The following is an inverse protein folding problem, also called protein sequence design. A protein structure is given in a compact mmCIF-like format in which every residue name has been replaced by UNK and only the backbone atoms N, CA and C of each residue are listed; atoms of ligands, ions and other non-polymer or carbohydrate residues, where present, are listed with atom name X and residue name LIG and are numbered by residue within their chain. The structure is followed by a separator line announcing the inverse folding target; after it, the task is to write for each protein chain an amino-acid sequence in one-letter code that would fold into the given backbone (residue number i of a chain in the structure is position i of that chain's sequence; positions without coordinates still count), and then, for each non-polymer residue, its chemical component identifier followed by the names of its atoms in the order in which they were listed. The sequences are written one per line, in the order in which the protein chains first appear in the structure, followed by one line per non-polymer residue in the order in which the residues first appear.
data_IF_048096039853
#
_entry.id   IF_048096039853
#
_cell.length_a   1.000
_cell.length_b   1.000
_cell.length_c   1.000
_cell.angle_alpha   90.00
_cell.angle_beta   90.00
_cell.angle_gamma   90.00
#
_symmetry.space_group_name_H-M   'P 1'
#
loop_
_entity.id
_entity.type
_entity.pdbx_description
1 polymer ?
#
# COMPACT_ATOMS: atom_id res chain seq x y z
N UNK A 1 -51.21 -35.27 1.09
CA UNK A 1 -51.36 -36.00 -0.17
C UNK A 1 -50.75 -35.22 -1.71
N UNK A 2 -49.68 -34.69 -1.42
CA UNK A 2 -49.63 -34.25 -2.80
C UNK A 2 -48.00 -34.87 -3.65
N UNK A 3 -48.31 -35.85 -4.82
CA UNK A 3 -47.90 -36.43 -5.70
C UNK A 3 -46.36 -35.56 -6.30
N UNK A 4 -45.65 -35.90 -6.03
CA UNK A 4 -44.14 -35.70 -7.23
C UNK A 4 -43.23 -36.70 -6.69
N UNK A 5 -43.63 -38.13 -7.18
CA UNK A 5 -42.67 -39.14 -7.24
C UNK A 5 -42.39 -39.21 -8.56
N UNK A 6 -41.05 -38.24 -9.14
CA UNK A 6 -40.95 -38.63 -10.63
C UNK A 6 -39.68 -39.46 -10.14
N UNK A 7 -39.24 -40.55 -10.90
CA UNK A 7 -38.06 -41.63 -10.56
C UNK A 7 -37.11 -41.59 -11.70
N UNK A 8 -36.97 -40.90 -12.02
CA UNK A 8 -35.78 -40.49 -13.09
C UNK A 8 -34.20 -39.21 -12.67
N UNK A 9 -35.07 -38.51 -11.55
CA UNK A 9 -33.98 -37.73 -10.74
C UNK A 9 -34.02 -38.37 -9.43
N UNK A 10 -32.52 -39.09 -9.51
CA UNK A 10 -32.09 -39.68 -8.43
C UNK A 10 -30.86 -38.93 -8.02
N UNK A 11 -31.23 -37.59 -6.70
CA UNK A 11 -30.31 -36.76 -6.48
C UNK A 11 -29.66 -37.00 -4.91
N UNK A 12 -29.67 -38.49 -4.30
CA UNK A 12 -29.31 -39.05 -3.28
C UNK A 12 -27.66 -39.23 -3.31
N UNK A 13 -27.07 -39.10 -4.08
CA UNK A 13 -25.73 -38.65 -3.94
C UNK A 13 -25.12 -37.41 -4.03
N UNK A 14 -26.00 -36.33 -4.50
CA UNK A 14 -25.50 -34.90 -4.79
C UNK A 14 -26.27 -34.07 -3.11
N UNK A 15 -26.79 -34.89 -2.01
CA UNK A 15 -27.34 -34.67 -0.80
C UNK A 15 -26.47 -35.11 0.52
N UNK A 16 -25.90 -33.44 0.96
CA UNK A 16 -24.89 -33.77 2.33
C UNK A 16 -25.77 -33.23 3.24
N UNK A 17 -26.56 -33.82 3.92
CA UNK A 17 -27.61 -33.57 5.63
C UNK A 17 -26.96 -32.90 6.25
N UNK A 18 -27.41 -31.50 6.46
CA UNK A 18 -26.91 -31.12 7.60
C UNK A 18 -27.72 -31.11 8.55
N UNK A 19 -27.18 -31.09 10.12
CA UNK A 19 -28.47 -30.61 10.95
C UNK A 19 -29.18 -29.80 10.98
N UNK A 20 -30.49 -29.61 11.30
CA UNK A 20 -31.31 -28.64 11.44
C UNK A 20 -30.40 -27.37 12.22
N UNK A 21 -29.90 -26.59 12.14
CA UNK A 21 -29.60 -25.33 13.28
C UNK A 21 -30.40 -24.49 12.98
N UNK A 22 -31.79 -24.10 14.07
CA UNK A 22 -32.53 -23.63 14.28
C UNK A 22 -32.08 -21.76 13.65
N UNK A 23 -32.95 -20.95 12.96
CA UNK A 23 -32.82 -19.35 12.51
C UNK A 23 -32.10 -18.80 13.97
N UNK A 24 -31.09 -18.63 13.85
CA UNK A 24 -30.71 -17.55 14.69
C UNK A 24 -31.44 -16.33 14.47
N UNK A 25 -32.26 -15.46 15.48
CA UNK A 25 -33.12 -14.68 15.40
C UNK A 25 -32.03 -13.07 15.09
N UNK A 26 -32.46 -12.34 14.13
CA UNK A 26 -31.64 -11.27 13.94
C UNK A 26 -31.69 -10.51 15.01
N UNK A 27 -30.57 -9.92 15.59
CA UNK A 27 -30.06 -9.01 16.34
C UNK A 27 -29.65 -9.89 18.24
N UNK A 28 -28.76 -10.61 18.24
CA UNK A 28 -28.64 -11.32 19.60
C UNK A 28 -27.13 -11.18 19.59
N UNK A 29 -26.02 -10.21 20.28
CA UNK A 29 -24.89 -10.43 20.56
C UNK A 29 -24.35 -11.71 20.62
N UNK A 30 -23.46 -11.97 19.68
CA UNK A 30 -22.69 -13.06 20.13
C UNK A 30 -21.61 -12.74 20.94
N UNK A 31 -21.31 -13.62 21.71
CA UNK A 31 -20.30 -13.70 22.40
C UNK A 31 -20.62 -12.82 23.52
N UNK A 32 -21.48 -12.99 24.53
CA UNK A 32 -20.65 -13.33 26.18
C UNK A 32 -19.77 -13.60 26.06
N UNK A 33 -18.33 -13.08 25.86
CA UNK A 33 -17.35 -13.56 25.84
C UNK A 33 -17.24 -13.79 27.80
N UNK A 34 -16.72 -14.98 27.85
CA UNK A 34 -16.36 -15.19 29.17
C UNK A 34 -15.52 -14.11 30.38
N UNK A 35 -16.02 -13.24 30.80
CA UNK A 35 -14.99 -12.00 31.15
C UNK A 35 -13.95 -11.98 31.78
N UNK A 36 -13.78 -13.29 32.31
CA UNK A 36 -12.78 -13.91 33.48
C UNK A 36 -11.73 -14.55 31.70
N UNK A 37 -12.24 -15.26 31.01
CA UNK A 37 -11.26 -15.69 30.16
C UNK A 37 -10.51 -14.86 29.16
N UNK A 38 -11.54 -13.70 28.90
CA UNK A 38 -11.42 -12.77 28.05
C UNK A 38 -9.85 -11.95 28.53
N UNK A 39 -10.79 -11.41 29.92
CA UNK A 39 -9.24 -10.80 30.89
C UNK A 39 -8.21 -11.36 31.15
N UNK A 40 -8.10 -12.81 31.26
CA UNK A 40 -6.78 -13.15 31.17
C UNK A 40 -5.85 -12.94 30.49
N UNK A 41 -6.90 -13.18 28.91
CA UNK A 41 -6.21 -13.05 27.15
C UNK A 41 -5.45 -12.01 27.46
N UNK A 42 -6.15 -10.65 27.32
CA UNK A 42 -5.84 -9.53 27.45
C UNK A 42 -4.33 -9.20 28.40
N UNK A 43 -4.44 -9.35 29.95
CA UNK A 43 -3.38 -9.36 30.53
C UNK A 43 -2.45 -10.21 30.49
N UNK A 44 -2.17 -11.71 29.92
CA UNK A 44 -1.40 -12.39 29.43
C UNK A 44 -0.70 -11.65 28.04
N UNK A 45 -1.16 -11.48 27.30
CA UNK A 45 -1.00 -10.74 26.19
C UNK A 45 -0.34 -9.53 25.94
N UNK A 46 -0.97 -8.50 26.94
CA UNK A 46 -0.07 -7.54 27.19
C UNK A 46 1.25 -7.61 28.45
N UNK A 47 1.58 -8.47 29.21
CA UNK A 47 2.55 -9.05 29.97
C UNK A 47 3.48 -9.23 29.20
N UNK A 48 3.25 -10.55 27.70
CA UNK A 48 4.07 -10.88 27.32
C UNK A 48 4.71 -9.84 26.04
N UNK A 49 3.85 -8.56 26.13
CA UNK A 49 4.32 -7.81 24.99
C UNK A 49 5.68 -6.81 25.48
N UNK A 50 5.06 -6.84 26.42
CA UNK A 50 6.48 -5.72 27.42
C UNK A 50 7.29 -6.53 28.20
N UNK A 51 7.09 -8.09 28.46
CA UNK A 51 8.68 -8.96 28.60
C UNK A 51 8.87 -9.25 27.29
N UNK A 52 8.33 -9.27 25.90
CA UNK A 52 8.93 -9.28 24.68
C UNK A 52 9.64 -8.21 24.51
N UNK A 53 9.67 -6.83 24.49
CA UNK A 53 9.71 -5.32 24.44
C UNK A 53 11.21 -5.00 25.60
N UNK A 54 11.25 -5.87 26.56
CA UNK A 54 12.65 -5.44 27.38
C UNK A 54 13.17 -6.46 27.36
N UNK A 55 12.86 -7.73 26.60
CA UNK A 55 13.87 -9.01 26.03
C UNK A 55 14.49 -8.54 24.80
N UNK A 56 14.03 -7.86 23.92
CA UNK A 56 14.54 -7.21 22.70
C UNK A 56 15.60 -6.29 22.72
N UNK A 57 14.77 -5.47 23.80
CA UNK A 57 15.66 -4.09 24.69
C UNK A 57 17.76 -4.21 24.39
N UNK A 58 18.54 -3.73 23.63
CA UNK A 58 19.44 -3.57 23.48
C UNK A 58 20.17 -3.62 25.45
N UNK A 59 21.00 -4.14 25.61
CA UNK A 59 22.06 -3.81 27.07
C UNK A 59 22.83 -1.96 26.82
N UNK A 60 22.48 -1.43 27.75
CA UNK A 60 22.96 -0.12 28.16
C UNK A 60 24.86 -0.02 27.34
N UNK A 61 25.34 -0.92 27.60
CA UNK A 61 26.63 -0.86 27.46
C UNK A 61 26.96 -1.81 25.88
N UNK A 62 26.02 -1.48 24.98
CA UNK A 62 26.02 -1.55 23.62
C UNK A 62 25.04 -0.79 23.02
N UNK A 63 25.36 0.47 23.57
CA UNK A 63 24.51 1.57 22.76
C UNK A 63 25.54 3.11 23.03
N UNK A 64 25.22 3.60 21.74
CA UNK A 64 26.42 4.79 21.44
C UNK A 64 26.16 5.55 22.85
N UNK A 65 27.54 6.60 23.14
CA UNK A 65 27.50 7.73 24.10
C UNK A 65 26.55 8.20 23.89
N UNK A 66 25.54 8.82 25.19
CA UNK A 66 24.77 9.72 25.85
C UNK A 66 23.10 9.39 24.84
N UNK A 67 23.46 7.83 24.50
CA UNK A 67 21.76 7.37 24.12
C UNK A 67 21.74 6.85 25.79
N UNK A 68 20.35 7.06 26.23
CA UNK A 68 19.73 6.28 26.91
C UNK A 68 18.38 5.30 27.10
N UNK A 69 18.46 3.97 28.00
CA UNK A 69 17.57 3.34 27.61
C UNK A 69 15.67 4.37 27.84
N UNK A 70 15.15 3.87 26.71
CA UNK A 70 13.62 4.53 27.27
C UNK A 70 12.97 3.21 28.32
N UNK A 71 12.14 3.57 29.02
CA UNK A 71 10.85 2.96 29.59
C UNK A 71 9.89 3.12 28.98
N UNK A 72 9.56 3.40 27.95
CA UNK A 72 8.58 3.13 26.65
C UNK A 72 8.61 1.61 26.02
N UNK A 73 7.34 1.71 25.51
CA UNK A 73 7.18 0.59 24.25
C UNK A 73 6.48 0.75 23.54
N UNK A 74 6.28 -0.40 22.67
CA UNK A 74 5.29 0.11 21.33
C UNK A 74 3.88 -1.57 21.74
N UNK A 75 3.01 -1.50 21.41
CA UNK A 75 2.42 -2.71 21.83
C UNK A 75 1.27 -2.94 20.90
N UNK A 76 0.68 -3.50 19.97
CA UNK A 76 0.15 -4.03 18.69
C UNK A 76 -1.25 -4.87 19.70
N UNK A 77 -2.42 -3.97 19.61
CA UNK A 77 -4.02 -4.51 19.92
C UNK A 77 -4.68 -4.86 18.52
N UNK A 78 -4.89 -6.07 18.96
CA UNK A 78 -5.41 -6.97 18.17
C UNK A 78 -6.85 -6.84 18.49
N UNK A 79 -7.69 -6.30 17.04
CA UNK A 79 -8.87 -5.82 17.22
C UNK A 79 -10.00 -6.37 16.62
N UNK A 80 -11.20 -6.63 16.83
CA UNK A 80 -12.66 -7.26 16.08
C UNK A 80 -12.89 -6.54 14.80
N UNK A 81 -13.20 -6.96 13.67
CA UNK A 81 -13.42 -6.29 12.23
C UNK A 81 -14.87 -5.16 12.72
N UNK A 82 -15.68 -6.04 13.26
CA UNK A 82 -16.77 -5.20 13.33
C UNK A 82 -16.94 -4.20 14.93
N UNK A 83 -15.83 -4.49 15.71
CA UNK A 83 -15.51 -3.38 16.30
C UNK A 83 -15.61 -2.01 15.87
N UNK A 84 -16.56 -1.46 16.84
CA UNK A 84 -16.74 0.53 16.49
C UNK A 84 -15.32 1.00 17.41
N UNK A 85 -14.57 2.43 16.58
CA UNK A 85 -13.90 2.98 17.48
C UNK A 85 -13.59 2.86 18.57
N UNK A 86 -12.57 2.41 18.80
CA UNK A 86 -11.72 2.31 20.36
C UNK A 86 -11.29 3.56 20.97
N UNK A 87 -11.90 3.66 22.10
CA UNK A 87 -11.44 4.86 22.74
C UNK A 87 -10.56 5.21 23.80
N UNK A 88 -8.76 3.92 23.50
CA UNK A 88 -8.19 3.46 24.52
C UNK A 88 -7.03 4.93 24.44
N UNK A 89 -6.69 5.82 23.58
CA UNK A 89 -5.76 6.67 23.81
C UNK A 89 -6.00 7.53 25.13
N UNK A 90 -4.73 8.03 25.54
CA UNK A 90 -5.00 8.77 26.86
C UNK A 90 -3.43 9.47 26.69
N UNK A 91 -3.36 11.16 26.12
CA UNK A 91 -2.30 11.28 26.10
C UNK A 91 -1.64 11.64 27.34
N UNK A 92 -2.32 12.51 28.38
CA UNK A 92 -2.22 12.74 29.70
C UNK A 92 -1.44 11.37 30.62
N UNK A 93 -2.30 10.35 30.11
CA UNK A 93 -1.59 9.16 30.60
C UNK A 93 -0.46 8.40 29.95
N UNK A 94 0.18 9.26 28.69
CA UNK A 94 1.22 8.80 27.89
C UNK A 94 0.83 7.61 27.28
N UNK A 95 -0.17 7.46 26.84
CA UNK A 95 -0.77 6.53 26.05
C UNK A 95 -1.63 7.02 24.70
N UNK A 96 -0.45 7.00 23.38
CA UNK A 96 -1.23 7.38 22.04
C UNK A 96 -1.38 6.60 21.14
N UNK A 97 -2.09 6.64 20.25
CA UNK A 97 -2.44 5.71 18.89
C UNK A 97 -1.31 6.23 18.27
N UNK A 98 -0.72 4.96 17.35
CA UNK A 98 -0.03 5.15 16.64
C UNK A 98 -0.17 4.41 14.94
N UNK A 99 0.39 3.40 14.68
CA UNK A 99 -0.07 2.77 13.11
C UNK A 99 -1.53 2.65 13.71
N UNK A 100 -2.45 1.90 12.65
CA UNK A 100 -3.61 1.34 12.55
C UNK A 100 -3.36 1.15 11.31
N UNK A 101 -4.08 -0.68 10.98
CA UNK A 101 -3.85 -1.45 9.63
C UNK A 101 -5.21 -2.29 10.07
N UNK A 102 -5.30 -3.26 8.12
CA UNK A 102 -5.92 -4.12 8.40
C UNK A 102 -5.28 -5.53 8.18
N UNK A 103 -5.44 -6.65 8.96
CA UNK A 103 -4.43 -7.97 8.25
C UNK A 103 -5.61 -9.22 8.52
N UNK A 104 -6.17 -9.29 7.43
CA UNK A 104 -6.94 -10.16 6.57
C UNK A 104 -7.97 -9.84 6.97
N UNK A 105 -8.96 -11.05 7.56
CA UNK A 105 -10.11 -10.58 8.65
C UNK A 105 -9.76 -9.60 9.91
N UNK A 106 -8.53 -9.76 10.74
CA UNK A 106 -8.70 -8.40 11.77
C UNK A 106 -7.86 -6.95 11.85
N UNK A 107 -8.37 -6.22 12.35
CA UNK A 107 -7.84 -4.73 12.60
C UNK A 107 -6.53 -4.57 13.90
N UNK A 108 -6.14 -4.09 13.50
CA UNK A 108 -4.63 -3.91 14.21
C UNK A 108 -4.44 -2.55 14.69
N UNK A 109 -3.90 -2.20 15.91
CA UNK A 109 -3.43 -0.86 16.10
C UNK A 109 -2.65 -0.84 16.75
N UNK A 110 -1.49 0.14 16.84
CA UNK A 110 -0.27 -0.04 17.19
C UNK A 110 -0.61 1.28 18.46
N UNK A 111 -0.23 0.70 19.98
CA UNK A 111 0.25 1.77 20.89
C UNK A 111 1.09 2.19 21.38
N UNK A 112 1.87 3.44 21.60
CA UNK A 112 3.14 4.04 22.15
C UNK A 112 2.81 4.46 23.32
N UNK A 113 3.26 3.63 24.34
CA UNK A 113 2.97 3.61 25.98
C UNK A 113 4.43 3.93 26.40
N UNK A 114 4.36 5.86 26.95
CA UNK A 114 5.82 6.60 26.69
C UNK A 114 6.77 5.93 27.99
N UNK A 115 6.54 5.52 28.92
CA UNK A 115 6.89 5.23 30.14
C UNK A 115 6.15 4.17 30.97
N UNK A 116 7.35 3.79 32.27
CA UNK A 116 6.68 2.91 33.26
C UNK A 116 5.13 3.31 34.04
N UNK A 117 4.94 4.28 34.28
CA UNK A 117 3.53 4.93 34.57
C UNK A 117 2.77 4.68 33.84
N UNK A 118 2.86 4.62 32.17
CA UNK A 118 2.20 4.63 31.28
C UNK A 118 1.83 3.01 31.32
N UNK A 119 2.46 2.07 31.39
CA UNK A 119 2.49 0.67 31.15
C UNK A 119 2.40 0.49 32.58
N UNK A 120 1.66 0.71 33.64
CA UNK A 120 1.11 0.55 34.75
C UNK A 120 -0.01 1.33 34.82
N UNK A 121 -0.64 1.79 33.86
CA UNK A 121 -1.67 2.75 33.68
C UNK A 121 -2.55 2.04 32.95
N UNK A 122 -2.28 1.03 31.97
CA UNK A 122 -3.07 0.15 30.86
C UNK A 122 -3.04 -1.04 31.35
N UNK A 123 -2.32 -1.44 32.46
CA UNK A 123 -1.94 -2.72 32.93
C UNK A 123 -3.05 -2.60 33.71
N UNK A 124 -3.28 -2.13 34.92
CA UNK A 124 -4.29 -1.21 35.74
C UNK A 124 -5.97 -1.25 35.33
N UNK A 125 -5.95 -0.68 33.71
CA UNK A 125 -7.56 -0.97 33.03
C UNK A 125 -7.69 -2.06 32.71
N UNK A 126 -6.72 -2.97 32.16
CA UNK A 126 -7.18 -4.43 31.79
C UNK A 126 -7.57 -5.20 32.95
N UNK A 127 -6.84 -5.20 34.39
CA UNK A 127 -7.43 -5.60 35.17
C UNK A 127 -8.10 -5.56 36.15
N UNK A 128 -8.85 -4.00 35.82
CA UNK A 128 -10.00 -3.50 36.36
C UNK A 128 -11.18 -3.80 35.47
N UNK A 129 -10.99 -4.14 34.06
CA UNK A 129 -11.55 -4.98 33.45
C UNK A 129 -12.00 -6.27 33.50
N UNK A 130 -10.86 -7.13 34.09
CA UNK A 130 -10.69 -8.34 34.45
C UNK A 130 -11.70 -8.72 35.82
N UNK A 131 -11.16 -7.75 36.56
CA UNK A 131 -11.46 -8.22 38.55
C UNK A 131 -12.74 -7.49 39.03
N UNK A 132 -12.81 -6.11 37.93
CA UNK A 132 -13.77 -5.54 39.20
C UNK A 132 -15.22 -5.13 38.92
N UNK A 133 -16.00 -5.13 40.20
CA UNK A 133 -17.19 -4.94 40.25
C UNK A 133 -17.74 -4.82 39.21
N UNK A 134 -18.86 -5.36 38.67
CA UNK A 134 -20.08 -4.44 37.59
C UNK A 134 -20.60 -3.59 37.89
N UNK A 135 -21.06 -3.12 36.99
CA UNK A 135 -21.50 -1.84 37.08
C UNK A 135 -23.31 -1.74 37.87
N UNK A 136 -23.74 -1.39 38.50
CA UNK A 136 -25.43 -0.75 38.67
C UNK A 136 -25.76 -1.58 37.55
N UNK A 137 -25.71 -1.55 35.79
CA UNK A 137 -26.09 -1.76 35.22
C UNK A 137 -25.69 -3.33 34.88
N UNK A 138 -25.13 -4.04 35.32
CA UNK A 138 -24.78 -5.22 35.45
C UNK A 138 -23.53 -5.18 34.29
N UNK A 139 -22.98 -4.29 33.83
CA UNK A 139 -21.57 -4.28 33.03
C UNK A 139 -20.33 -4.28 33.14
N UNK A 140 -19.31 -5.01 32.59
CA UNK A 140 -18.17 -4.44 33.75
C UNK A 140 -17.52 -3.37 33.33
N UNK A 141 -16.68 -2.89 34.20
CA UNK A 141 -15.78 -2.03 34.45
C UNK A 141 -15.03 -1.65 32.98
N UNK A 142 -15.01 -0.27 32.37
CA UNK A 142 -14.51 0.00 31.15
C UNK A 142 -15.00 -1.49 29.88
N UNK A 143 -15.74 -2.19 29.80
CA UNK A 143 -16.50 -2.86 28.82
C UNK A 143 -16.15 -1.72 27.39
N UNK A 144 -16.52 -0.84 27.36
CA UNK A 144 -16.57 0.24 25.79
C UNK A 144 -14.99 -0.07 25.37
N UNK A 145 -14.20 -0.11 26.44
CA UNK A 145 -12.76 -0.17 26.36
C UNK A 145 -12.06 -1.23 25.65
N UNK A 146 -12.28 -2.14 26.42
CA UNK A 146 -12.14 -3.59 26.64
C UNK A 146 -12.66 -4.54 25.50
N UNK A 147 -13.61 -4.37 25.42
CA UNK A 147 -14.53 -6.15 24.77
C UNK A 147 -13.65 -5.89 23.28
N UNK A 148 -13.70 -4.45 22.69
CA UNK A 148 -13.49 -4.28 21.15
C UNK A 148 -12.28 -5.22 21.12
N UNK A 149 -11.12 -5.14 22.03
CA UNK A 149 -9.96 -6.17 21.75
C UNK A 149 -10.22 -7.38 21.89
N UNK A 150 -9.23 -7.93 21.03
CA UNK A 150 -9.37 -9.35 21.05
C UNK A 150 -7.87 -9.89 21.54
N UNK A 151 -7.01 -9.28 21.74
CA UNK A 151 -5.44 -9.11 22.21
C UNK A 151 -4.92 -8.45 22.21
N UNK A 152 -3.29 -8.55 23.11
CA UNK A 152 -2.30 -8.08 22.87
C UNK A 152 -1.67 -8.68 22.31
N UNK A 153 -0.57 -7.59 21.60
CA UNK A 153 0.65 -8.74 21.04
C UNK A 153 2.11 -7.29 21.42
N UNK A 154 3.30 -8.29 20.91
CA UNK A 154 4.64 -7.66 20.75
C UNK A 154 4.62 -6.85 19.74
N UNK A 155 5.01 -5.43 19.84
CA UNK A 155 4.61 -4.97 18.05
C UNK A 155 6.18 -5.09 17.41
N UNK A 156 6.01 -5.26 15.63
CA UNK A 156 7.01 -5.58 15.13
C UNK A 156 7.23 -4.22 14.35
N UNK A 157 8.33 -3.87 13.51
CA UNK A 157 8.27 -2.74 12.24
C UNK A 157 6.88 -2.91 11.56
N UNK A 158 6.74 -4.03 10.63
CA UNK A 158 6.14 -3.93 9.84
C UNK A 158 4.56 -3.08 10.71
N UNK A 159 4.51 -3.37 11.70
CA UNK A 159 3.12 -3.02 12.43
C UNK A 159 2.51 -1.30 12.39
N UNK A 160 3.89 -0.97 12.03
CA UNK A 160 4.00 0.59 12.25
C UNK A 160 4.41 1.40 10.58
N UNK A 161 4.64 -0.23 9.64
CA UNK A 161 4.38 -0.02 8.16
C UNK A 161 3.32 0.95 7.63
N UNK A 162 3.41 2.15 6.99
CA UNK A 162 2.02 2.39 6.36
C UNK A 162 2.69 2.17 5.01
N UNK A 163 3.24 1.75 4.40
CA UNK A 163 3.00 0.94 2.60
C UNK A 163 2.67 -0.37 2.49
N UNK A 164 2.62 -0.67 1.27
CA UNK A 164 2.56 -1.75 1.22
C UNK A 164 3.56 -3.08 2.13
N UNK A 165 2.96 -4.43 2.42
CA UNK A 165 4.20 -4.73 3.44
C UNK A 165 4.88 -5.67 2.67
N UNK A 166 4.70 -6.12 0.84
CA UNK A 166 5.45 -6.18 0.44
C UNK A 166 6.66 -5.88 -0.07
N UNK A 167 6.72 -4.64 0.15
CA UNK A 167 7.58 -3.15 -0.07
C UNK A 167 8.55 -2.60 0.48
N UNK A 168 8.12 -3.81 2.61
CA UNK A 168 8.85 -3.44 3.50
C UNK A 168 10.57 -4.03 3.12
N UNK A 169 11.47 -3.27 3.03
CA UNK A 169 13.01 -3.84 2.85
C UNK A 169 13.58 -4.47 3.27
N UNK A 170 14.11 -6.08 2.92
CA UNK A 170 14.34 -7.14 4.16
C UNK A 170 15.46 -6.52 5.04
N UNK A 171 15.95 -7.72 6.38
CA UNK A 171 16.64 -7.15 6.67
C UNK A 171 18.02 -7.14 6.80
N UNK A 172 18.52 -7.82 6.08
CA UNK A 172 19.76 -7.87 5.28
C UNK A 172 19.78 -6.82 3.85
N UNK A 173 19.10 -6.18 4.03
CA UNK A 173 18.71 -5.13 2.74
C UNK A 173 19.91 -3.85 2.76
N UNK A 174 20.10 -3.16 1.79
CA UNK A 174 21.06 -2.04 2.40
C UNK A 174 19.86 -0.69 2.51
N UNK A 175 20.65 0.51 3.03
CA UNK A 175 20.06 1.50 3.41
C UNK A 175 19.57 2.22 2.66
N UNK A 176 18.04 2.82 3.02
CA UNK A 176 17.03 3.66 1.89
C UNK A 176 16.88 4.32 2.82
N UNK A 177 15.79 5.50 1.97
CA UNK A 177 15.13 6.96 2.50
C UNK A 177 14.17 6.30 3.69
N UNK A 178 14.14 6.50 4.70
CA UNK A 178 12.78 6.66 5.56
C UNK A 178 12.14 7.60 5.79
N UNK A 179 10.99 7.53 5.32
CA UNK A 179 9.84 8.95 6.54
C UNK A 179 9.64 8.31 8.13
N UNK A 180 10.21 9.14 8.96
CA UNK A 180 9.64 8.79 10.08
C UNK A 180 8.60 9.93 10.76
N UNK A 181 7.81 9.48 11.03
CA UNK A 181 6.48 10.28 11.11
C UNK A 181 6.72 9.72 12.99
N UNK A 182 6.36 11.60 13.66
CA UNK A 182 6.51 11.16 15.13
C UNK A 182 5.75 12.29 15.44
N UNK A 183 5.21 11.97 16.62
CA UNK A 183 4.39 13.65 16.94
C UNK A 183 5.39 14.76 17.03
N UNK A 184 5.09 16.05 17.56
CA UNK A 184 5.73 16.81 17.55
C UNK A 184 7.49 17.04 18.43
N UNK A 185 6.40 16.82 19.81
CA UNK A 185 7.18 16.65 21.48
C UNK A 185 7.97 15.31 21.32
N UNK A 186 8.03 14.63 20.26
CA UNK A 186 9.20 13.68 20.25
C UNK A 186 10.06 14.03 19.10
N UNK A 187 10.08 15.20 18.50
CA UNK A 187 10.90 15.11 17.24
C UNK A 187 12.30 14.83 17.53
N UNK A 188 12.76 16.09 18.53
CA UNK A 188 14.51 16.20 18.97
C UNK A 188 15.04 14.53 19.65
N UNK A 189 14.29 13.94 20.14
CA UNK A 189 14.21 12.67 20.58
C UNK A 189 14.67 11.57 19.29
N UNK A 190 13.93 11.60 18.45
CA UNK A 190 13.62 10.95 17.14
C UNK A 190 15.19 11.69 16.33
N UNK A 191 15.14 12.90 16.24
CA UNK A 191 16.44 13.05 15.55
C UNK A 191 17.80 12.56 16.54
N UNK A 192 17.84 13.00 17.56
CA UNK A 192 18.75 12.62 18.47
C UNK A 192 19.19 11.25 18.36
N UNK A 193 18.22 10.39 19.07
CA UNK A 193 18.69 8.88 18.19
C UNK A 193 18.85 8.53 16.87
N UNK A 194 17.99 9.12 16.14
CA UNK A 194 18.64 8.69 14.29
C UNK A 194 19.79 8.78 14.17
N UNK A 195 20.30 9.93 14.58
CA UNK A 195 21.65 10.05 14.31
C UNK A 195 22.91 9.27 15.56
N UNK A 196 22.42 9.28 16.78
CA UNK A 196 23.56 8.30 17.77
C UNK A 196 23.26 6.57 17.24
N UNK A 197 22.67 6.37 16.69
CA UNK A 197 22.42 5.21 15.55
C UNK A 197 22.97 5.42 14.79
N UNK A 198 23.87 6.40 14.21
CA UNK A 198 24.77 6.43 12.67
C UNK A 198 23.43 6.26 11.45
N UNK A 199 22.25 6.84 11.60
CA UNK A 199 21.49 7.03 10.59
C UNK A 199 22.09 8.23 10.23
N UNK A 200 21.75 8.79 8.81
CA UNK A 200 21.63 9.94 8.12
C UNK A 200 20.60 10.94 8.26
N UNK A 201 19.86 11.51 9.18
CA UNK A 201 18.78 12.53 9.09
C UNK A 201 19.11 13.52 8.39
N UNK A 202 17.85 13.50 7.39
CA UNK A 202 18.02 14.36 6.43
C UNK A 202 18.05 16.24 6.93
N UNK A 203 18.37 17.30 6.69
CA UNK A 203 18.25 18.72 6.51
C UNK A 203 16.69 18.90 6.85
N UNK A 204 16.74 20.32 8.32
CA UNK A 204 15.31 20.91 8.50
C UNK A 204 14.30 20.82 7.79
N UNK A 205 14.85 21.37 6.33
CA UNK A 205 14.26 21.80 5.37
C UNK A 205 13.81 20.67 4.34
N UNK A 206 14.07 19.87 4.81
CA UNK A 206 13.33 18.72 3.93
C UNK A 206 12.34 18.07 4.64
N UNK A 207 12.18 18.11 6.03
CA UNK A 207 11.03 17.92 7.05
C UNK A 207 9.42 18.22 6.39
N UNK A 208 9.06 17.41 6.71
CA UNK A 208 7.02 18.23 6.52
C UNK A 208 7.04 17.95 7.79
N UNK A 209 5.87 19.22 8.42
CA UNK A 209 6.07 20.15 9.48
C UNK A 209 4.40 19.66 9.36
N UNK A 210 3.27 18.96 10.20
CA UNK A 210 2.16 19.34 10.49
C UNK A 210 1.79 19.80 11.90
N UNK A 211 0.29 20.43 12.36
CA UNK A 211 0.36 21.06 13.36
C UNK A 211 0.93 19.43 14.94
N UNK A 212 0.49 18.75 14.81
CA UNK A 212 0.71 17.17 15.83
C UNK A 212 1.71 16.46 15.19
N UNK A 213 2.23 16.55 14.15
CA UNK A 213 3.42 15.24 13.45
C UNK A 213 4.33 16.12 12.71
N UNK A 214 5.26 15.38 12.66
CA UNK A 214 6.63 16.22 11.80
C UNK A 214 6.62 14.47 11.48
N UNK A 215 7.36 14.80 9.67
CA UNK A 215 7.57 13.51 8.88
C UNK A 215 9.20 14.19 9.49
N UNK A 216 10.41 13.16 9.68
CA UNK A 216 11.70 13.17 9.38
C UNK A 216 12.16 12.41 8.59
N UNK A 217 13.04 12.57 7.14
CA UNK A 217 13.59 11.79 6.72
C UNK A 217 14.73 11.35 7.42
N UNK A 218 14.96 10.05 7.27
CA UNK A 218 16.23 9.20 7.19
C UNK A 218 16.68 8.31 6.67
N UNK A 219 17.97 8.45 6.31
CA UNK A 219 18.80 7.18 5.53
C UNK A 219 19.02 6.09 6.78
N UNK A 220 18.71 5.04 6.70
CA UNK A 220 19.04 4.05 7.41
C UNK A 220 18.51 3.00 6.59
N UNK A 221 19.42 1.99 7.24
CA UNK A 221 18.80 0.20 7.05
C UNK A 221 17.74 -0.34 7.95
N UNK A 222 17.11 -1.10 7.81
CA UNK A 222 15.82 -1.87 8.70
C UNK A 222 16.37 -1.78 10.18
N UNK A 223 17.54 -2.70 10.19
CA UNK A 223 18.24 -3.39 11.11
C UNK A 223 18.33 -2.25 12.40
N UNK A 224 18.70 -0.98 11.79
CA UNK A 224 19.07 0.32 12.19
C UNK A 224 17.53 1.10 13.34
N UNK A 225 16.06 0.48 12.35
CA UNK A 225 15.34 1.00 12.41
C UNK A 225 14.45 0.10 13.23
N UNK A 226 14.74 -0.95 13.23
CA UNK A 226 14.51 -2.13 14.62
C UNK A 226 15.32 -2.14 15.73
N UNK A 227 16.18 -1.33 15.84
CA UNK A 227 17.28 -0.80 16.83
C UNK A 227 16.51 0.09 17.48
N UNK A 228 16.17 1.09 17.26
CA UNK A 228 15.47 2.57 17.23
C UNK A 228 14.14 1.90 18.35
N UNK A 229 13.30 1.42 17.43
CA UNK A 229 12.24 0.71 18.27
C UNK A 229 12.18 -0.17 19.57
N UNK A 230 12.99 -0.96 19.89
CA UNK A 230 13.55 -1.72 20.86
C UNK A 230 14.56 -0.58 21.93
N UNK A 231 15.16 0.47 21.67
CA UNK A 231 15.18 1.40 22.67
C UNK A 231 14.08 1.55 23.41
N UNK A 232 13.03 1.72 22.75
CA UNK A 232 11.74 2.74 23.89
C UNK A 232 11.31 3.87 24.02
N UNK A 233 12.48 4.38 23.31
CA UNK A 233 12.56 5.79 23.64
C UNK A 233 11.60 7.08 22.93
N UNK A 234 12.11 7.49 21.64
CA UNK A 234 11.23 7.87 20.78
C UNK A 234 9.36 7.25 20.65
N UNK A 235 8.46 8.44 20.67
CA UNK A 235 7.61 8.44 20.15
C UNK A 235 7.00 8.58 18.52
N UNK A 236 7.10 7.13 17.64
CA UNK A 236 6.58 7.11 16.63
C UNK A 236 5.29 7.44 16.35
N UNK A 237 4.78 7.80 15.11
CA UNK A 237 3.23 7.61 14.78
C UNK A 237 3.24 6.41 13.61
N UNK A 238 4.35 6.43 12.66
CA UNK A 238 4.42 5.74 11.32
C UNK A 238 5.34 5.63 10.96
N UNK A 239 5.76 4.78 10.16
CA UNK A 239 7.00 4.66 9.68
C UNK A 239 6.92 3.99 7.88
N UNK A 240 7.35 4.94 7.12
CA UNK A 240 6.98 4.60 5.52
C UNK A 240 8.54 5.25 4.80
N UNK A 241 8.33 4.77 3.68
CA UNK A 241 9.57 5.59 2.97
C UNK A 241 8.96 6.97 3.03
N UNK A 242 10.55 7.79 2.63
CA UNK A 242 10.37 9.25 2.59
C UNK A 242 10.63 9.76 1.40
N UNK A 243 9.32 9.32 0.30
CA UNK A 243 9.03 10.15 -0.58
C UNK A 243 8.97 11.55 -0.48
N UNK A 244 9.11 12.34 -1.32
CA UNK A 244 9.32 13.45 -1.63
C UNK A 244 7.89 13.61 -1.86
N UNK A 245 6.48 14.73 -1.52
CA UNK A 245 6.00 15.66 -1.98
C UNK A 245 5.88 15.58 -3.48
N UNK A 246 5.28 14.95 -4.65
CA UNK A 246 4.95 15.19 -6.23
C UNK A 246 4.54 16.26 -6.06
N UNK A 247 3.65 16.82 -5.28
CA UNK A 247 3.00 18.08 -5.49
C UNK A 247 4.22 19.37 -5.55
N UNK A 248 5.79 19.01 -5.17
CA UNK A 248 6.80 19.86 -5.47
C UNK A 248 7.74 19.53 -6.85
N UNK A 249 7.52 18.69 -6.90
CA UNK A 249 7.61 18.38 -8.74
C UNK A 249 6.76 19.36 -9.87
N UNK A 250 5.56 18.90 -9.59
CA UNK A 250 4.63 19.43 -10.08
C UNK A 250 4.47 20.75 -10.81
N UNK A 251 5.05 21.65 -9.30
CA UNK A 251 4.97 23.08 -9.28
C UNK A 251 5.90 23.52 -9.85
N UNK A 252 6.73 22.71 -9.97
CA UNK A 252 8.14 23.18 -10.63
C UNK A 252 7.91 24.06 -12.22
N UNK A 253 8.45 25.15 -12.46
CA UNK A 253 8.79 26.17 -13.87
C UNK A 253 8.83 24.48 -14.96
N UNK A 254 8.69 25.04 -16.19
CA UNK A 254 8.75 24.18 -17.12
C UNK A 254 10.26 24.14 -17.13
N UNK A 255 11.19 24.75 -17.27
CA UNK A 255 12.71 25.61 -17.41
C UNK A 255 13.38 24.06 -15.97
N UNK A 256 12.97 23.90 -15.46
CA UNK A 256 13.34 23.33 -14.03
C UNK A 256 12.98 21.91 -14.38
N UNK A 257 11.88 21.55 -14.84
CA UNK A 257 11.27 19.95 -14.93
C UNK A 257 12.44 19.68 -15.70
N UNK A 258 12.61 20.50 -17.48
CA UNK A 258 13.19 20.17 -18.23
C UNK A 258 14.75 19.65 -17.82
N UNK A 259 15.37 20.45 -16.94
CA UNK A 259 16.51 20.50 -16.23
C UNK A 259 16.53 18.55 -15.15
N UNK A 260 15.38 18.59 -14.82
CA UNK A 260 15.48 17.16 -13.92
C UNK A 260 15.42 15.98 -14.76
N UNK A 261 14.42 16.15 -16.12
CA UNK A 261 14.29 15.22 -17.15
C UNK A 261 15.12 15.13 -17.66
N UNK A 262 15.76 15.90 -18.31
CA UNK A 262 17.86 15.69 -18.92
C UNK A 262 18.57 14.95 -18.20
N UNK A 263 18.69 15.43 -16.17
CA UNK A 263 19.64 14.98 -15.73
C UNK A 263 18.79 13.21 -15.32
N UNK A 264 17.96 12.70 -15.17
CA UNK A 264 17.35 11.78 -15.34
C UNK A 264 18.08 10.69 -16.67
N UNK A 265 17.30 11.19 -17.81
CA UNK A 265 17.36 10.51 -18.89
C UNK A 265 18.91 10.30 -19.39
N UNK A 266 20.09 11.02 -18.63
CA UNK A 266 21.56 10.42 -19.19
C UNK A 266 21.70 9.50 -17.84
N UNK A 267 20.80 9.58 -16.84
CA UNK A 267 21.28 8.26 -15.65
C UNK A 267 21.15 7.21 -16.18
N UNK A 268 19.46 6.72 -16.93
CA UNK A 268 18.72 6.08 -16.94
C UNK A 268 19.81 4.87 -18.24
N UNK A 269 20.06 3.46 -17.75
CA UNK A 269 20.39 2.18 -18.15
C UNK A 269 19.58 1.83 -18.90
N UNK A 270 19.65 2.60 -20.29
CA UNK A 270 18.31 1.99 -21.24
C UNK A 270 18.41 0.44 -21.78
N UNK A 271 17.22 -0.11 -22.21
CA UNK A 271 17.58 -1.25 -22.51
C UNK A 271 17.80 -1.47 -23.94
N UNK A 272 18.42 -2.83 -24.03
CA UNK A 272 18.82 -3.45 -25.84
C UNK A 272 17.62 -3.27 -26.12
N UNK A 273 17.49 -4.32 -27.96
CA UNK A 273 16.56 -3.82 -28.75
C UNK A 273 15.77 -5.29 -28.59
N UNK A 274 16.54 -6.42 -28.08
CA UNK A 274 15.82 -7.53 -27.58
C UNK A 274 15.55 -7.97 -26.42
N UNK A 275 14.64 -6.93 -25.87
CA UNK A 275 13.64 -7.17 -24.72
C UNK A 275 11.90 -7.14 -25.19
N UNK A 276 11.53 -7.61 -23.83
CA UNK A 276 10.12 -7.26 -24.39
C UNK A 276 9.36 -6.00 -24.15
N UNK A 277 7.95 -5.26 -24.86
CA UNK A 277 7.64 -4.48 -24.62
C UNK A 277 6.36 -4.34 -24.04
N UNK A 278 6.14 -3.17 -23.64
CA UNK A 278 4.77 -2.81 -23.44
C UNK A 278 4.35 -2.28 -24.43
N UNK A 279 3.11 -2.59 -24.88
CA UNK A 279 1.70 -1.99 -26.66
C UNK A 279 0.82 -1.61 -25.77
N UNK A 280 1.43 0.24 -25.67
CA UNK A 280 -0.13 0.64 -25.31
C UNK A 280 -0.88 1.46 -26.25
N UNK A 281 -2.26 1.05 -25.50
CA UNK A 281 -3.34 1.25 -26.59
C UNK A 281 -4.08 2.57 -26.40
N UNK A 282 -3.93 3.87 -26.40
CA UNK A 282 -4.41 4.60 -26.29
C UNK A 282 -4.30 6.02 -27.44
N UNK A 283 -4.20 7.50 -26.37
CA UNK A 283 -4.22 8.44 -27.57
C UNK A 283 -3.22 8.86 -28.31
N UNK A 284 -2.21 8.14 -28.43
CA UNK A 284 -1.19 8.41 -29.36
C UNK A 284 0.15 8.94 -27.89
N UNK A 285 1.45 9.37 -28.25
CA UNK A 285 2.65 9.34 -27.53
C UNK A 285 3.54 10.34 -28.36
N UNK A 286 3.74 11.42 -27.55
CA UNK A 286 4.73 12.47 -27.70
C UNK A 286 6.30 11.42 -27.72
N UNK A 287 6.75 11.15 -28.77
CA UNK A 287 8.01 10.10 -28.88
C UNK A 287 8.69 11.33 -28.61
N UNK A 288 8.99 12.03 -28.83
CA UNK A 288 10.53 13.23 -28.55
C UNK A 288 10.28 13.47 -27.39
N UNK A 289 9.30 12.79 -26.07
CA UNK A 289 10.03 13.34 -24.94
C UNK A 289 11.23 12.65 -24.28
N UNK A 290 12.19 12.91 -24.03
CA UNK A 290 13.10 12.67 -23.69
C UNK A 290 13.23 11.35 -22.59
N UNK A 291 12.30 11.03 -21.82
CA UNK A 291 12.45 9.92 -20.97
C UNK A 291 11.41 8.30 -22.10
N UNK A 292 11.21 8.94 -23.19
CA UNK A 292 10.49 8.15 -24.02
C UNK A 292 11.57 7.72 -25.36
N UNK A 293 12.09 8.72 -25.64
CA UNK A 293 12.91 8.37 -27.33
C UNK A 293 13.49 7.35 -27.22
N UNK A 294 14.62 7.18 -26.34
CA UNK A 294 15.47 5.92 -26.53
C UNK A 294 14.41 4.62 -26.25
N UNK A 295 13.64 4.38 -26.41
CA UNK A 295 12.97 3.01 -25.72
C UNK A 295 11.38 2.93 -26.37
N UNK A 296 10.91 3.71 -27.34
CA UNK A 296 9.90 3.85 -28.32
C UNK A 296 10.40 3.98 -29.60
N UNK A 297 10.61 2.99 -30.55
CA UNK A 297 11.13 3.14 -32.04
C UNK A 297 9.84 4.10 -33.00
N UNK A 298 10.40 4.62 -33.41
CA UNK A 298 9.38 5.11 -34.73
C UNK A 298 8.49 4.33 -34.84
N UNK A 299 9.04 3.54 -35.65
CA UNK A 299 8.36 2.15 -36.17
C UNK A 299 7.02 1.29 -35.11
N UNK A 300 7.55 1.88 -34.09
CA UNK A 300 6.74 0.99 -32.68
C UNK A 300 5.56 1.77 -32.74
N UNK A 301 5.48 3.41 -33.34
CA UNK A 301 4.53 4.47 -33.15
C UNK A 301 3.36 4.05 -34.33
N UNK A 302 2.04 3.62 -33.98
CA UNK A 302 1.23 3.13 -34.96
C UNK A 302 -0.15 3.77 -35.11
N UNK A 303 -1.65 3.86 -35.59
CA UNK A 303 -2.56 4.07 -35.35
C UNK A 303 -3.60 3.36 -36.36
N UNK A 304 -4.91 3.00 -35.69
CA UNK A 304 -5.65 2.58 -36.70
C UNK A 304 -6.12 3.34 -37.67
N UNK A 305 -5.94 4.66 -37.83
CA UNK A 305 -6.47 5.73 -39.11
C UNK A 305 -5.14 6.31 -39.09
N UNK A 306 -4.59 6.29 -40.31
CA UNK A 306 -3.26 6.96 -40.46
C UNK A 306 -2.98 8.48 -41.18
N UNK A 307 -4.15 8.97 -40.89
CA UNK A 307 -4.41 10.59 -40.55
C UNK A 307 -4.15 11.23 -39.52
N UNK A 308 -4.79 10.34 -38.89
CA UNK A 308 -4.64 10.45 -36.91
C UNK A 308 -2.95 10.73 -36.31
N UNK A 309 -2.39 10.76 -37.15
CA UNK A 309 -0.63 10.36 -36.79
C UNK A 309 -0.58 9.57 -35.47
N UNK A 310 0.69 9.99 -34.88
CA UNK A 310 0.95 8.94 -33.42
C UNK A 310 1.33 10.16 -32.32
N UNK A 311 1.57 10.72 -32.33
CA UNK A 311 1.54 12.06 -31.49
C UNK A 311 0.10 11.85 -30.28
N UNK A 312 0.18 12.06 -29.46
CA UNK A 312 -0.77 12.49 -28.81
C UNK A 312 -2.01 13.98 -28.71
N UNK A 313 -2.53 13.86 -28.78
CA UNK A 313 -3.92 14.45 -29.32
C UNK A 313 -4.81 15.71 -28.30
N UNK A 314 -4.53 15.20 -26.63
CA UNK A 314 -4.95 15.82 -26.02
C UNK A 314 -4.37 17.38 -25.40
N UNK A 315 -5.01 18.24 -25.14
CA UNK A 315 -4.69 19.28 -24.50
C UNK A 315 -4.01 18.66 -23.35
N UNK A 316 -2.73 20.05 -22.75
CA UNK A 316 -2.19 19.93 -22.26
C UNK A 316 -0.79 18.73 -21.47
N UNK A 317 -0.55 17.99 -20.73
CA UNK A 317 0.22 17.10 -21.16
C UNK A 317 -0.04 15.44 -21.79
N UNK A 318 -1.94 15.72 -22.55
CA UNK A 318 -1.97 14.31 -22.97
C UNK A 318 -2.31 13.62 -22.09
N UNK A 319 -2.67 12.32 -22.73
CA UNK A 319 -3.31 11.26 -21.90
C UNK A 319 -2.06 9.87 -22.07
N UNK A 320 -1.95 9.63 -23.39
CA UNK A 320 -1.13 8.36 -23.16
C UNK A 320 0.39 8.77 -23.43
N UNK A 321 0.66 9.91 -23.50
CA UNK A 321 2.02 10.37 -22.72
C UNK A 321 2.42 10.57 -21.51
N UNK A 322 2.11 10.76 -20.87
CA UNK A 322 1.85 10.71 -19.41
C UNK A 322 1.50 8.73 -18.95
N UNK A 323 0.58 8.09 -19.45
CA UNK A 323 0.50 6.37 -19.70
C UNK A 323 1.90 5.81 -19.75
N UNK A 324 2.45 6.19 -20.92
CA UNK A 324 3.41 5.58 -21.35
C UNK A 324 4.34 6.19 -20.36
N UNK A 325 4.77 7.00 -19.85
CA UNK A 325 5.76 7.55 -18.69
C UNK A 325 5.46 6.40 -17.46
N UNK A 326 4.42 6.03 -17.27
CA UNK A 326 4.09 5.40 -15.90
C UNK A 326 4.60 3.80 -16.21
N UNK A 327 3.93 3.09 -17.64
CA UNK A 327 4.17 2.58 -18.30
C UNK A 327 5.92 2.17 -18.53
N UNK A 328 6.68 2.40 -18.34
CA UNK A 328 8.25 2.44 -18.61
C UNK A 328 9.08 2.95 -17.09
N UNK A 329 8.70 4.14 -16.21
CA UNK A 329 9.56 4.08 -15.26
C UNK A 329 8.62 3.96 -14.39
N UNK A 330 7.38 3.80 -13.86
CA UNK A 330 6.27 3.78 -12.92
C UNK A 330 6.61 5.39 -12.30
N UNK A 331 6.53 5.18 -10.51
CA UNK A 331 6.90 6.37 -10.01
C UNK A 331 8.25 7.17 -10.16
N UNK A 332 7.73 8.21 -10.75
CA UNK A 332 9.08 9.48 -11.03
C UNK A 332 9.92 9.98 -10.08
N UNK A 333 8.81 9.98 -8.70
CA UNK A 333 8.97 11.01 -7.90
C UNK A 333 10.30 10.70 -7.66
N UNK A 334 10.55 9.00 -7.07
CA UNK A 334 12.10 8.98 -6.36
C UNK A 334 13.45 9.31 -7.06
N UNK A 335 13.12 9.13 -8.26
CA UNK A 335 14.28 8.94 -9.28
C UNK A 335 14.72 10.21 -9.86
N UNK A 336 13.63 11.37 -10.16
CA UNK A 336 13.58 12.55 -10.22
C UNK A 336 14.68 13.50 -9.09
N UNK A 337 14.14 12.86 -7.67
CA UNK A 337 14.75 13.39 -6.39
C UNK A 337 16.24 13.08 -5.93
N UNK A 338 16.63 12.09 -6.44
CA UNK A 338 18.14 11.35 -6.20
C UNK A 338 19.04 11.31 -7.18
N UNK A 339 20.09 10.59 -7.23
CA UNK A 339 21.42 10.51 -7.77
C UNK A 339 21.42 9.06 -7.85
N UNK A 340 20.35 8.20 -8.07
CA UNK A 340 19.85 7.04 -8.30
C UNK A 340 20.39 6.74 -9.90
N UNK A 341 20.91 5.38 -10.34
CA UNK A 341 20.97 4.89 -11.80
C UNK A 341 19.76 3.77 -11.94
N UNK A 342 18.66 4.37 -12.45
CA UNK A 342 17.45 3.43 -13.24
C UNK A 342 17.77 2.38 -14.03
N UNK A 343 17.28 1.27 -14.20
CA UNK A 343 17.52 0.49 -15.24
C UNK A 343 16.31 0.15 -15.72
N UNK A 344 15.59 0.56 -16.63
CA UNK A 344 14.90 0.20 -17.44
C UNK A 344 15.05 -1.12 -18.09
N UNK A 345 13.84 -1.89 -18.49
CA UNK A 345 14.21 -3.69 -19.15
C UNK A 345 12.95 -4.21 -20.19
N UNK A 346 12.70 -2.96 -20.29
CA UNK A 346 11.20 -3.40 -21.77
C UNK A 346 11.35 -1.74 -22.23
N UNK A 347 11.02 -1.86 -23.65
CA UNK A 347 10.38 -0.84 -24.46
C UNK A 347 9.22 -0.50 -24.50
N UNK A 348 8.87 0.29 -25.59
CA UNK A 348 7.26 0.45 -25.68
C UNK A 348 7.20 0.45 -27.26
N UNK A 349 5.73 0.09 -27.42
CA UNK A 349 4.91 0.28 -28.47
C UNK A 349 3.95 0.91 -28.82
N UNK A 350 3.46 1.78 -29.08
CA UNK A 350 2.66 3.18 -28.74
C UNK A 350 1.59 2.55 -30.72
N UNK A 351 0.12 2.27 -29.85
CA UNK A 351 -1.23 2.10 -31.08
C UNK A 351 -2.18 3.47 -30.82
N UNK A 352 -2.22 4.19 -31.01
CA UNK A 352 -3.05 5.20 -30.99
C UNK A 352 -4.82 4.79 -31.44
N UNK A 353 -5.29 4.41 -30.98
CA UNK A 353 -6.58 3.63 -31.06
C UNK A 353 -7.66 5.01 -30.83
N UNK A 354 -7.66 5.71 -29.83
CA UNK A 354 -8.78 6.64 -29.56
C UNK A 354 -8.74 7.66 -30.17
N UNK A 355 -9.86 8.05 -31.17
CA UNK A 355 -9.94 9.43 -31.89
C UNK A 355 -9.53 10.48 -31.90
N UNK A 356 -8.63 11.61 -32.32
CA UNK A 356 -8.36 12.66 -31.86
C UNK A 356 -9.96 13.58 -32.15
N UNK A 357 -10.92 13.16 -32.60
CA UNK A 357 -12.36 14.25 -32.94
C UNK A 357 -13.22 12.99 -32.56
N UNK A 358 -14.66 13.08 -31.63
CA UNK A 358 -15.63 12.19 -31.91
C UNK A 358 -16.02 11.98 -32.78
N UNK A 359 -15.86 10.52 -33.22
CA UNK A 359 -16.50 9.44 -34.13
C UNK A 359 -17.90 9.64 -34.13
N UNK A 360 -18.85 9.88 -35.48
CA UNK A 360 -20.05 10.12 -35.68
C UNK A 360 -20.65 8.94 -34.92
N UNK A 361 -20.12 7.85 -34.97
CA UNK A 361 -20.29 6.19 -34.68
C UNK A 361 -19.41 5.69 -33.28
N UNK A 362 -19.47 6.32 -32.31
CA UNK A 362 -18.97 6.30 -30.98
C UNK A 362 -20.12 5.01 -30.29
N UNK A 363 -20.17 3.82 -31.57
CA UNK A 363 -21.31 2.85 -30.92
C UNK A 363 -20.42 1.92 -29.78
N UNK A 364 -20.41 1.90 -28.73
CA UNK A 364 -19.84 1.07 -28.15
C UNK A 364 -19.71 -1.01 -28.60
N UNK A 365 -20.11 -1.05 -29.29
CA UNK A 365 -20.22 -2.32 -30.29
C UNK A 365 -19.27 -2.52 -31.04
N UNK A 366 -18.01 -1.25 -31.68
CA UNK A 366 -17.36 -1.00 -32.51
C UNK A 366 -15.89 -1.04 -31.59
N UNK A 367 -15.84 -1.16 -29.79
CA UNK A 367 -14.58 -0.66 -29.43
C UNK A 367 -14.20 -2.39 -29.28
N UNK A 368 -14.63 -3.95 -29.45
CA UNK A 368 -14.07 -4.96 -29.01
C UNK A 368 -12.96 -4.57 -30.55
N UNK A 369 -13.90 -4.68 -31.89
CA UNK A 369 -13.16 -4.49 -33.25
C UNK A 369 -12.06 -3.29 -33.13
N UNK A 370 -11.87 -2.46 -32.77
CA UNK A 370 -11.32 -1.26 -32.96
C UNK A 370 -10.61 -1.88 -32.02
N UNK A 371 -10.04 -2.05 -30.43
CA UNK A 371 -8.73 -2.95 -29.73
C UNK A 371 -8.28 -4.07 -30.56
N UNK A 372 -9.15 -4.93 -31.14
CA UNK A 372 -8.14 -6.44 -31.97
C UNK A 372 -7.17 -5.72 -33.15
N UNK A 373 -7.86 -4.40 -33.86
CA UNK A 373 -7.48 -3.84 -34.91
C UNK A 373 -5.82 -3.42 -34.49
N UNK A 374 -5.81 -2.47 -33.82
CA UNK A 374 -5.33 -2.38 -32.73
C UNK A 374 -3.57 -2.81 -32.23
N UNK A 375 -4.34 -3.60 -31.75
CA UNK A 375 -3.38 -4.70 -31.63
C UNK A 375 -2.81 -5.66 -32.81
N UNK A 376 -3.21 -6.05 -33.78
CA UNK A 376 -3.10 -6.96 -34.69
C UNK A 376 -2.02 -5.92 -35.72
N UNK A 377 -2.19 -4.35 -35.32
CA UNK A 377 -1.56 -3.51 -36.37
C UNK A 377 -0.09 -3.91 -35.68
N UNK A 378 0.53 -3.56 -34.09
CA UNK A 378 1.54 -3.78 -33.21
C UNK A 378 2.09 -5.67 -33.88
N UNK A 379 0.87 -6.53 -33.70
CA UNK A 379 1.44 -7.74 -34.49
C UNK A 379 1.94 -8.42 -35.35
N UNK A 380 1.41 -7.31 -36.69
CA UNK A 380 1.95 -7.25 -38.09
C UNK A 380 3.22 -6.69 -37.99
N UNK A 381 3.46 -5.61 -37.09
CA UNK A 381 4.68 -4.76 -37.38
C UNK A 381 5.75 -5.55 -36.91
N UNK A 382 5.61 -6.22 -35.51
CA UNK A 382 6.97 -7.07 -35.25
C UNK A 382 6.33 -8.74 -34.42
N UNK A 383 6.22 -9.48 -35.05
CA UNK A 383 5.21 -10.96 -35.26
C UNK A 383 6.13 -11.38 -33.85
N UNK A 384 7.17 -11.53 -33.76
CA UNK A 384 7.86 -12.24 -32.82
C UNK A 384 8.45 -11.85 -31.19
N UNK A 385 7.97 -10.01 -31.51
CA UNK A 385 8.11 -9.56 -30.16
C UNK A 385 7.47 -9.97 -28.49
N UNK A 386 8.62 -10.55 -27.61
CA UNK A 386 7.28 -10.45 -26.68
C UNK A 386 6.82 -9.20 -26.07
N UNK A 387 5.45 -8.97 -25.82
CA UNK A 387 4.78 -7.78 -25.58
C UNK A 387 3.64 -8.54 -24.40
N UNK A 388 3.36 -7.08 -23.84
CA UNK A 388 2.19 -7.14 -22.52
C UNK A 388 1.54 -6.22 -23.34
N UNK A 389 0.26 -6.17 -23.21
CA UNK A 389 -0.92 -5.49 -24.34
C UNK A 389 -1.69 -4.26 -23.11
N UNK A 390 -1.04 -2.97 -22.78
CA UNK A 390 -2.07 -2.05 -21.94
C UNK A 390 -2.92 -1.15 -22.59
N UNK A 391 -4.56 -1.36 -22.19
CA UNK A 391 -5.16 -0.09 -22.12
C UNK A 391 -5.81 0.62 -21.11
N UNK A 392 -5.40 1.83 -21.17
CA UNK A 392 -5.57 2.78 -20.49
C UNK A 392 -6.98 3.28 -20.89
N UNK A 393 -8.04 2.97 -21.91
CA UNK A 393 -9.49 3.11 -21.98
C UNK A 393 -10.22 2.61 -21.11
N UNK A 394 -11.15 3.04 -20.86
CA UNK A 394 -12.96 2.64 -20.15
C UNK A 394 -13.75 3.75 -21.06
N UNK A 395 -15.30 2.74 -20.90
CA UNK A 395 -16.21 3.77 -21.08
C UNK A 395 -17.34 3.88 -19.68
N UNK A 396 -17.17 4.98 -19.40
CA UNK A 396 -18.12 5.84 -18.30
C UNK A 396 -19.32 5.33 -18.44
N UNK A 397 -19.77 5.35 -19.49
CA UNK A 397 -21.43 4.66 -19.90
C UNK A 397 -21.96 3.68 -19.50
N UNK A 398 -20.68 2.41 -19.22
CA UNK A 398 -21.13 1.11 -19.11
C UNK A 398 -20.64 0.36 -17.50
N UNK A 399 -21.47 0.13 -16.55
CA UNK A 399 -21.38 -0.87 -15.84
C UNK A 399 -20.35 -2.25 -15.77
N UNK A 400 -19.08 -2.30 -15.06
CA UNK A 400 -18.80 -3.54 -15.22
C UNK A 400 -19.06 -4.63 -14.78
N UNK A 401 -20.36 -4.63 -13.94
CA UNK A 401 -21.58 -5.78 -13.82
C UNK A 401 -21.94 -6.73 -15.01
N UNK A 402 -21.68 -6.78 -16.24
CA UNK A 402 -22.11 -7.35 -17.01
C UNK A 402 -21.25 -7.61 -18.23
N UNK A 403 -20.48 -8.92 -19.24
CA UNK A 403 -19.98 -8.75 -19.94
C UNK A 403 -20.21 -8.32 -21.22
N UNK A 404 -18.96 -7.15 -21.44
CA UNK A 404 -19.18 -5.99 -23.25
C UNK A 404 -18.19 -7.45 -24.13
N UNK A 405 -18.76 -7.19 -25.46
CA UNK A 405 -18.03 -7.41 -26.51
C UNK A 405 -16.54 -6.73 -26.28
N UNK A 406 -16.45 -5.58 -26.09
CA UNK A 406 -15.13 -4.89 -25.63
C UNK A 406 -14.45 -5.87 -24.49
N UNK A 407 -14.97 -6.58 -23.21
CA UNK A 407 -14.28 -6.95 -22.48
C UNK A 407 -14.20 -8.61 -23.01
N UNK A 408 -14.61 -8.83 -23.61
CA UNK A 408 -14.91 -10.27 -24.47
C UNK A 408 -13.36 -10.47 -25.27
N UNK A 409 -13.38 -9.28 -26.19
CA UNK A 409 -11.96 -9.06 -26.86
C UNK A 409 -11.13 -9.02 -26.13
N UNK A 410 -11.10 -7.80 -25.09
CA UNK A 410 -9.71 -8.04 -24.44
C UNK A 410 -9.56 -9.03 -23.62
N UNK A 411 -10.36 -10.25 -22.97
CA UNK A 411 -10.42 -11.63 -22.46
C UNK A 411 -9.72 -12.53 -23.94
N UNK A 412 -10.44 -12.72 -24.88
CA UNK A 412 -9.70 -13.38 -26.19
C UNK A 412 -8.32 -12.91 -26.20
N UNK A 413 -8.17 -11.76 -26.34
CA UNK A 413 -6.47 -11.68 -26.31
C UNK A 413 -5.17 -11.84 -25.59
N UNK A 414 -5.90 -11.73 -23.99
CA UNK A 414 -5.25 -11.67 -23.26
C UNK A 414 -4.98 -13.65 -23.00
N UNK A 415 -5.63 -14.16 -23.59
CA UNK A 415 -6.29 -15.96 -23.04
C UNK A 415 -5.30 -16.11 -24.49
N UNK A 416 -5.46 -15.73 -25.82
CA UNK A 416 -4.55 -16.13 -27.01
C UNK A 416 -2.82 -15.69 -26.63
N UNK A 417 -2.33 -14.80 -25.94
CA UNK A 417 -0.84 -14.95 -25.75
C UNK A 417 -0.63 -15.65 -24.58
N UNK A 418 -1.84 -16.11 -23.77
CA UNK A 418 -0.89 -17.29 -22.53
C UNK A 418 -1.00 -18.53 -23.30
N UNK A 419 -1.57 -19.10 -24.42
CA UNK A 419 -1.37 -20.17 -25.04
C UNK A 419 0.08 -20.26 -25.55
N UNK A 420 0.58 -19.63 -26.15
CA UNK A 420 1.87 -18.64 -26.79
C UNK A 420 3.04 -19.09 -26.09
N UNK A 421 2.50 -19.14 -24.58
CA UNK A 421 3.50 -19.26 -23.49
C UNK A 421 3.86 -20.98 -23.02
N UNK A 422 3.29 -21.96 -23.69
CA UNK A 422 3.58 -23.74 -23.71
C UNK A 422 4.66 -24.09 -24.28
#
# INVERSE_FOLDING_TARGET
MADYDRGHIDITSLLTPHSYMAHQARGGTTFARNREQHGDRLSAGLAASFETTEARRPKQDALPPGVTLGEGAFVTVLLDRAAKELDIEKIDKGIRQSAAGEDGDKRKMVLHVRDQDARDYITERVERYRTGALTEKGNPPLAGEMQPIEGFAPTELIDLWREDPALLPPADGTASWWGLWCWDIYADEVVGLSRALDMQVAPEERWSTFPDVRIIPVHATRCQLEKMLNIGQPGLAEIGFATDDPAILVDLSGREQDGLVDDLANRIVWPGTDVPAVCLLDTGVNRAHPLIEPVLAPEDVQSIDNDWGGDDHYDGPGHGTPMAGLALHGDLTGPLADASTPRLRHRLESVKFIPPMPRADDDPANYGAITQSAVALAEERNPNRKRVICSAATDPKIRGDRPTRWSAANLHENCRQGLRWR
#
